data_IF_227800453990
#
_entry.id   IF_227800453990
#
_cell.length_a   1.000
_cell.length_b   1.000
_cell.length_c   1.000
_cell.angle_alpha   90.00
_cell.angle_beta   90.00
_cell.angle_gamma   90.00
#
_symmetry.space_group_name_H-M   'P 1'
#
loop_
_entity.id
_entity.type
_entity.pdbx_description
1 polymer ?
#
# COMPACT_ATOMS: atom_id res chain seq x y z
N UNK A 1 14.41 -22.81 1.68
CA UNK A 1 13.05 -22.86 2.51
C UNK A 1 12.16 -22.09 1.46
N UNK A 2 11.56 -22.73 0.20
CA UNK A 2 10.81 -21.53 -0.46
C UNK A 2 9.61 -21.34 0.50
N UNK A 3 9.54 -20.11 0.58
CA UNK A 3 7.77 -19.41 0.73
C UNK A 3 7.76 -18.69 2.26
N UNK A 4 8.85 -17.59 2.48
CA UNK A 4 8.58 -16.69 3.56
C UNK A 4 7.91 -15.11 3.06
N UNK A 5 7.49 -15.07 2.27
CA UNK A 5 6.34 -13.58 1.33
C UNK A 5 4.90 -13.93 1.76
N UNK A 6 4.06 -12.75 1.50
CA UNK A 6 3.41 -12.37 1.82
C UNK A 6 2.17 -13.81 0.85
N UNK A 7 1.44 -14.85 1.17
CA UNK A 7 0.69 -15.50 0.53
C UNK A 7 1.27 -16.64 -0.25
N UNK A 8 1.96 -17.23 0.90
CA UNK A 8 3.23 -18.91 0.56
C UNK A 8 2.18 -20.23 0.97
N UNK A 9 0.86 -19.51 0.42
CA UNK A 9 0.17 -20.57 0.04
C UNK A 9 -0.15 -21.13 -1.28
N UNK A 10 -1.45 -22.07 -1.71
CA UNK A 10 -1.36 -22.73 -2.83
C UNK A 10 -2.09 -21.53 -4.00
N UNK A 11 -3.23 -20.46 -3.06
CA UNK A 11 -3.13 -19.40 -4.12
C UNK A 11 -2.08 -18.58 -4.26
N UNK A 12 -1.35 -18.49 -4.44
CA UNK A 12 -0.12 -18.06 -5.23
C UNK A 12 1.07 -18.95 -5.00
N UNK A 13 0.72 -20.30 -5.65
CA UNK A 13 1.85 -20.83 -5.88
C UNK A 13 2.26 -20.59 -7.37
N UNK A 14 3.96 -21.47 -8.26
CA UNK A 14 4.19 -20.78 -9.21
C UNK A 14 3.15 -21.69 -10.46
N UNK A 15 3.21 -21.30 -11.80
CA UNK A 15 3.14 -22.02 -12.90
C UNK A 15 2.59 -21.34 -14.39
N UNK A 16 2.91 -21.72 -15.33
CA UNK A 16 2.99 -21.19 -16.34
C UNK A 16 1.55 -20.06 -16.81
N UNK A 17 2.40 -18.52 -17.15
CA UNK A 17 1.29 -17.53 -16.92
C UNK A 17 0.62 -17.02 -16.15
N UNK A 18 1.07 -17.47 -14.67
CA UNK A 18 0.67 -17.02 -13.54
C UNK A 18 1.46 -15.96 -13.24
N UNK A 19 0.46 -15.06 -12.80
CA UNK A 19 0.86 -13.72 -12.43
C UNK A 19 1.18 -13.47 -10.56
N UNK A 20 2.12 -13.47 -10.18
CA UNK A 20 2.86 -13.43 -8.68
C UNK A 20 1.24 -12.47 -8.12
N UNK A 21 1.39 -12.99 -6.81
CA UNK A 21 0.42 -11.43 -5.98
C UNK A 21 1.65 -10.88 -5.61
N UNK A 22 1.03 -9.10 -5.93
CA UNK A 22 1.49 -8.27 -5.11
C UNK A 22 1.53 -7.40 -4.51
N UNK A 23 1.67 -6.42 -3.78
CA UNK A 23 1.47 -5.70 -2.65
C UNK A 23 1.31 -4.02 -3.15
N UNK A 24 1.40 -3.86 -4.22
CA UNK A 24 1.03 -2.94 -4.90
C UNK A 24 0.14 -2.45 -4.99
N UNK A 25 -0.41 -0.85 -4.13
CA UNK A 25 -1.54 -0.26 -4.07
C UNK A 25 -1.35 1.01 -4.24
N UNK A 26 -1.17 1.05 -5.91
CA UNK A 26 -1.34 2.80 -6.09
C UNK A 26 -3.07 3.22 -6.67
N UNK A 27 -3.23 4.55 -5.68
CA UNK A 27 -4.27 4.99 -5.13
C UNK A 27 -4.73 6.26 -5.47
N UNK A 28 -5.96 6.68 -5.83
CA UNK A 28 -6.36 7.97 -6.32
C UNK A 28 -7.29 8.53 -5.41
N UNK A 29 -7.21 9.17 -4.07
CA UNK A 29 -8.52 9.90 -3.62
C UNK A 29 -9.05 10.80 -4.47
N UNK A 30 -10.73 11.10 -4.44
CA UNK A 30 -11.68 11.83 -5.08
C UNK A 30 -12.51 12.91 -4.10
N UNK A 31 -12.19 13.59 -4.24
CA UNK A 31 -13.44 14.67 -3.48
C UNK A 31 -14.24 15.46 -4.09
N UNK A 32 -15.67 15.46 -3.83
CA UNK A 32 -16.50 16.04 -4.78
C UNK A 32 -16.11 16.11 -6.17
N UNK A 33 -16.00 15.18 -6.88
CA UNK A 33 -16.04 14.34 -8.23
C UNK A 33 -14.42 15.35 -8.57
N UNK A 34 -13.77 15.40 -8.04
CA UNK A 34 -11.99 15.92 -8.38
C UNK A 34 -11.22 15.23 -8.07
N UNK A 35 -10.03 14.71 -8.53
CA UNK A 35 -8.47 14.58 -8.07
C UNK A 35 -8.28 14.87 -7.16
N UNK A 36 -8.16 14.61 -6.04
CA UNK A 36 -7.64 15.15 -4.93
C UNK A 36 -6.17 14.42 -4.12
N UNK A 37 -6.21 13.63 -4.10
CA UNK A 37 -4.67 12.70 -3.86
C UNK A 37 -4.52 11.74 -4.75
N UNK A 38 -3.49 11.26 -5.17
CA UNK A 38 -2.30 10.45 -5.68
C UNK A 38 -1.47 10.10 -5.27
N UNK A 39 -1.35 8.85 -4.74
CA UNK A 39 -0.58 7.86 -3.79
C UNK A 39 0.09 7.04 -4.05
N UNK A 40 0.97 6.51 -3.60
CA UNK A 40 1.88 4.99 -3.96
C UNK A 40 3.08 5.16 -3.02
N UNK A 41 3.64 4.01 -2.85
CA UNK A 41 5.05 3.85 -2.25
C UNK A 41 5.85 2.69 -2.64
N UNK A 42 6.81 2.46 -3.01
CA UNK A 42 7.86 1.18 -3.13
C UNK A 42 7.98 0.44 -1.16
N UNK A 43 8.07 -0.97 -1.23
CA UNK A 43 8.49 -1.19 -0.17
C UNK A 43 7.81 -2.46 0.59
N UNK A 44 7.73 -3.71 -1.01
CA UNK A 44 7.37 -4.97 -0.94
C UNK A 44 5.69 -5.17 0.01
N UNK A 45 5.99 -5.76 1.31
CA UNK A 45 4.37 -6.33 2.28
C UNK A 45 4.29 -4.69 2.54
N UNK A 46 5.41 -4.12 3.42
CA UNK A 46 5.29 -2.41 3.73
C UNK A 46 4.04 -1.40 2.76
N UNK A 47 4.09 -1.88 1.35
CA UNK A 47 3.37 -0.73 0.66
C UNK A 47 1.97 -0.60 0.92
N UNK A 48 1.04 -1.87 1.74
CA UNK A 48 0.04 -1.20 2.19
C UNK A 48 -0.26 -0.46 3.02
N UNK A 49 0.45 -0.68 4.39
CA UNK A 49 0.48 -0.04 5.69
C UNK A 49 1.32 0.85 5.24
N UNK A 50 2.11 1.79 4.27
CA UNK A 50 2.10 2.98 3.68
C UNK A 50 1.05 3.41 3.02
N UNK A 51 0.53 2.92 2.33
CA UNK A 51 -0.08 3.72 1.61
C UNK A 51 -1.60 3.88 2.30
N UNK A 52 -2.11 2.61 3.83
CA UNK A 52 -2.95 3.81 4.79
C UNK A 52 -2.86 4.23 5.32
N UNK A 53 -1.19 4.58 6.07
CA UNK A 53 -1.00 5.77 6.81
C UNK A 53 -1.09 6.88 6.13
N UNK A 54 -0.76 7.25 4.63
CA UNK A 54 -0.91 8.62 4.07
C UNK A 54 -2.41 8.98 3.89
N UNK A 55 -3.17 7.77 3.50
CA UNK A 55 -5.08 8.16 3.56
C UNK A 55 -5.34 8.46 4.76
N UNK A 56 -4.82 7.90 5.68
CA UNK A 56 -5.54 8.42 7.21
C UNK A 56 -4.68 9.44 7.31
N UNK A 57 -3.25 10.17 7.33
CA UNK A 57 -2.83 10.80 7.86
C UNK A 57 -3.39 12.41 6.75
N UNK A 58 -3.95 11.99 5.03
CA UNK A 58 -4.49 13.06 4.69
C UNK A 58 -6.46 13.72 5.39
N UNK A 59 -6.83 12.29 5.11
CA UNK A 59 -8.10 12.26 5.51
C UNK A 59 -8.70 12.60 7.27
N UNK A 60 -8.42 12.09 8.29
CA UNK A 60 -8.50 12.01 9.68
C UNK A 60 -7.46 13.13 10.41
N UNK A 61 -6.57 13.16 9.79
CA UNK A 61 -5.42 14.24 10.59
C UNK A 61 -5.37 15.30 9.74
N UNK A 62 -5.98 15.73 8.49
CA UNK A 62 -5.98 16.95 7.92
C UNK A 62 -4.55 17.14 7.17
N UNK A 63 -3.86 16.61 7.02
CA UNK A 63 -2.17 16.58 6.86
C UNK A 63 -2.02 17.30 5.65
N UNK A 64 -1.62 18.15 5.05
CA UNK A 64 -0.56 18.32 3.79
C UNK A 64 0.18 17.26 2.89
N UNK A 65 0.51 17.27 1.67
CA UNK A 65 1.31 15.81 1.46
C UNK A 65 2.62 16.34 2.04
N UNK A 66 3.43 16.90 1.82
CA UNK A 66 4.19 17.39 2.77
C UNK A 66 4.79 16.52 3.79
N UNK A 67 3.83 17.43 5.36
CA UNK A 67 3.61 16.46 6.67
C UNK A 67 3.05 14.91 6.30
N UNK A 68 2.41 14.70 5.90
CA UNK A 68 2.33 12.97 5.63
C UNK A 68 3.28 12.38 5.17
N UNK A 69 3.68 12.44 4.12
CA UNK A 69 5.19 11.91 3.43
C UNK A 69 5.69 11.98 5.01
N UNK A 70 6.45 13.28 5.75
CA UNK A 70 7.36 13.59 6.00
C UNK A 70 6.76 12.31 7.89
N UNK A 71 5.86 12.13 7.94
CA UNK A 71 5.11 11.51 9.50
C UNK A 71 5.80 10.44 9.04
N UNK A 72 6.29 9.77 10.48
CA UNK A 72 6.69 8.40 10.73
C UNK A 72 5.86 7.63 10.90
N UNK A 73 6.43 6.06 10.13
CA UNK A 73 5.74 4.92 9.35
C UNK A 73 5.90 3.95 10.47
N UNK A 74 4.65 3.42 10.85
CA UNK A 74 4.67 1.99 11.31
C UNK A 74 4.02 0.95 10.58
N UNK A 75 4.65 -0.66 10.10
CA UNK A 75 4.17 -1.57 9.92
C UNK A 75 3.97 -2.76 10.70
N UNK A 76 2.74 -3.36 10.58
CA UNK A 76 2.34 -4.87 10.96
C UNK A 76 2.03 -5.64 10.07
N UNK A 77 2.36 -6.98 9.69
CA UNK A 77 1.82 -7.98 8.23
C UNK A 77 1.33 -9.19 8.39
N UNK A 78 0.91 -9.47 9.78
CA UNK A 78 0.39 -10.73 10.79
C UNK A 78 -0.88 -10.45 11.25
#
# INVERSE_FOLDING_TARGET
>A
RPGSGPGGGPANGGGPKHRPLSSMAPTIGVKEGKTWLVTGSPGGSRIITTVLQMVVNSIDFGMNVAAETNAPRFPQQW
#
